data_IF_089619006056
#
_entry.id   IF_089619006056
#
_cell.length_a   1.000
_cell.length_b   1.000
_cell.length_c   1.000
_cell.angle_alpha   90.00
_cell.angle_beta   90.00
_cell.angle_gamma   90.00
#
_symmetry.space_group_name_H-M   'P 1'
#
loop_
_entity.id
_entity.type
_entity.pdbx_description
1 polymer ?
#
# COMPACT_ATOMS: atom_id res chain seq x y z
N UNK A 1 8.83 -17.06 4.82
CA UNK A 1 8.43 -16.97 4.07
C UNK A 1 8.22 -15.57 3.07
N UNK A 2 7.95 -15.99 1.53
CA UNK A 2 7.72 -14.74 1.01
C UNK A 2 6.32 -14.41 0.48
N UNK A 3 5.72 -13.15 0.72
CA UNK A 3 4.51 -13.23 0.16
C UNK A 3 4.16 -11.63 0.16
N UNK A 4 3.66 -11.54 -1.32
CA UNK A 4 2.92 -10.46 -2.09
C UNK A 4 1.50 -9.94 -2.09
N UNK A 5 1.75 -8.79 -1.37
CA UNK A 5 0.41 -7.70 -1.36
C UNK A 5 -0.04 -6.76 -2.61
N UNK A 6 -0.89 -7.10 -2.97
CA UNK A 6 -0.96 -5.83 -4.22
C UNK A 6 -2.39 -4.70 -3.86
N UNK A 7 -2.07 -3.49 -3.49
CA UNK A 7 -3.16 -3.07 -3.47
C UNK A 7 -3.66 -1.92 -4.49
N UNK A 8 -4.35 -1.98 -4.99
CA UNK A 8 -5.36 -1.18 -5.81
C UNK A 8 -5.47 0.16 -5.62
N UNK A 9 -5.26 1.56 -5.93
CA UNK A 9 -5.31 2.90 -5.80
C UNK A 9 -6.51 3.37 -7.31
N UNK A 10 -7.37 3.67 -6.81
CA UNK A 10 -8.14 4.40 -8.00
C UNK A 10 -7.86 6.12 -8.02
N UNK A 11 -6.44 5.85 -9.06
CA UNK A 11 -6.15 7.94 -9.00
C UNK A 11 -6.98 8.35 -9.98
N UNK A 12 -8.24 8.18 -10.35
CA UNK A 12 -9.53 8.82 -10.89
C UNK A 12 -10.02 9.34 -9.39
N UNK A 13 -10.04 8.89 -8.54
CA UNK A 13 -10.37 9.94 -7.18
C UNK A 13 -9.77 10.79 -6.83
N UNK A 14 -10.81 11.48 -6.32
CA UNK A 14 -10.55 13.30 -5.63
C UNK A 14 -9.92 13.28 -4.23
N UNK A 15 -8.46 13.29 -3.84
CA UNK A 15 -7.93 13.16 -2.80
C UNK A 15 -7.47 14.48 -2.55
N UNK A 16 -8.04 15.33 -1.39
CA UNK A 16 -8.08 16.52 -1.14
C UNK A 16 -6.33 17.24 -0.80
N UNK A 17 -5.97 15.63 0.20
CA UNK A 17 -4.44 15.90 0.88
C UNK A 17 -3.42 15.85 -0.09
N UNK A 18 -3.54 14.98 -1.25
CA UNK A 18 -2.68 14.80 -2.07
C UNK A 18 -2.82 15.25 -3.62
N UNK A 19 -4.15 16.40 -3.65
CA UNK A 19 -4.51 17.39 -4.88
C UNK A 19 -4.29 16.56 -6.06
N UNK A 20 -4.82 15.19 -6.60
CA UNK A 20 -4.95 14.16 -7.46
C UNK A 20 -3.59 14.10 -7.87
N UNK A 21 -2.97 14.06 -6.84
CA UNK A 21 -0.96 13.70 -7.22
C UNK A 21 -0.58 11.90 -6.77
N UNK A 22 -1.53 11.45 -7.61
CA UNK A 22 -1.04 9.99 -7.13
C UNK A 22 0.13 9.21 -6.81
N UNK A 23 1.24 10.11 -7.31
CA UNK A 23 2.28 10.12 -7.34
C UNK A 23 2.95 10.11 -5.56
N UNK A 24 2.57 11.27 -4.98
CA UNK A 24 2.64 12.12 -3.71
C UNK A 24 2.06 10.58 -2.58
N UNK A 25 0.73 10.66 -3.22
CA UNK A 25 0.34 9.88 -1.81
C UNK A 25 1.04 7.90 -2.12
N UNK A 26 1.75 7.87 -3.35
CA UNK A 26 2.58 6.45 -3.25
C UNK A 26 3.67 6.46 -2.51
N UNK A 27 4.46 8.14 -2.99
CA UNK A 27 5.79 8.25 -1.75
C UNK A 27 5.69 8.21 -0.44
N UNK A 28 4.34 8.88 -0.22
CA UNK A 28 4.27 8.50 1.25
C UNK A 28 3.95 7.39 2.03
N UNK A 29 2.91 5.95 0.70
CA UNK A 29 3.13 4.89 1.59
C UNK A 29 4.59 4.02 1.31
N UNK A 30 4.93 4.37 0.05
CA UNK A 30 6.62 3.82 0.24
C UNK A 30 7.70 4.44 1.15
N UNK A 31 7.42 5.52 1.94
CA UNK A 31 7.99 5.93 2.91
C UNK A 31 7.75 5.21 4.45
N UNK A 32 6.20 5.16 4.45
CA UNK A 32 5.63 4.47 5.62
C UNK A 32 6.24 2.88 5.83
N UNK A 33 5.76 2.37 4.47
CA UNK A 33 5.64 0.62 4.65
C UNK A 33 7.05 0.06 4.49
N UNK A 34 7.89 1.06 3.95
CA UNK A 34 9.25 0.32 4.17
C UNK A 34 10.00 0.13 5.43
N UNK A 35 9.68 1.18 6.33
CA UNK A 35 9.75 1.15 7.36
C UNK A 35 9.17 0.12 8.84
N UNK A 36 8.19 -0.52 8.19
CA UNK A 36 7.43 -1.80 8.73
C UNK A 36 8.94 -2.98 8.41
N UNK A 37 9.05 -3.48 9.93
CA UNK A 37 9.60 -4.34 10.03
C UNK A 37 9.26 -5.64 9.48
N UNK A 38 9.81 -6.71 8.15
CA UNK A 38 9.01 -7.54 7.83
C UNK A 38 8.64 -7.03 6.03
N UNK A 39 8.23 -6.25 6.06
CA UNK A 39 8.37 -5.12 4.51
C UNK A 39 10.02 -5.38 4.01
N UNK A 40 9.97 -6.06 3.19
CA UNK A 40 11.54 -6.43 1.97
C UNK A 40 11.56 -5.15 0.72
N UNK A 41 10.15 -4.96 0.18
CA UNK A 41 10.24 -4.58 -0.92
C UNK A 41 8.89 -3.47 -1.10
N UNK A 42 8.48 -2.43 -1.52
CA UNK A 42 7.85 -1.67 -2.18
C UNK A 42 7.77 -1.07 -3.85
N UNK A 43 6.78 -1.51 -4.57
CA UNK A 43 7.24 -0.98 -6.24
C UNK A 43 5.74 -0.63 -6.32
N UNK A 44 5.40 0.25 -7.71
CA UNK A 44 4.50 0.05 -8.48
C UNK A 44 4.38 -0.96 -9.63
N UNK A 45 2.78 -1.59 -9.59
CA UNK A 45 2.85 -2.16 -10.69
C UNK A 45 1.16 -2.24 -11.23
N UNK A 46 1.14 -1.70 -12.84
CA UNK A 46 0.08 -1.22 -13.32
C UNK A 46 -0.35 -0.17 -12.36
N UNK A 47 -1.45 -0.04 -12.36
CA UNK A 47 -2.28 0.92 -11.77
C UNK A 47 -2.63 0.81 -10.03
N UNK A 48 -1.56 0.18 -9.50
CA UNK A 48 -1.42 -0.31 -8.19
C UNK A 48 -0.50 0.00 -7.75
N UNK A 49 -0.12 -0.56 -6.00
CA UNK A 49 1.34 -0.64 -5.36
C UNK A 49 1.30 -1.95 -5.05
N UNK A 50 2.64 -2.90 -4.74
CA UNK A 50 2.88 -4.00 -4.30
C UNK A 50 3.74 -4.08 -3.06
N UNK A 51 3.55 -4.45 -2.12
CA UNK A 51 4.40 -4.73 -1.16
C UNK A 51 4.92 -5.99 -0.60
N UNK A 52 5.95 -6.70 -1.30
CA UNK A 52 7.02 -7.77 -0.84
C UNK A 52 7.07 -7.92 0.83
N UNK A 53 6.46 -8.75 1.34
CA UNK A 53 6.95 -8.84 2.99
C UNK A 53 6.74 -10.39 3.35
N UNK A 54 7.48 -10.49 4.85
CA UNK A 54 7.33 -11.95 5.43
C UNK A 54 5.99 -11.64 5.94
N UNK A 55 5.35 -12.64 6.04
CA UNK A 55 3.78 -12.73 6.76
C UNK A 55 3.84 -13.47 7.99
N UNK A 56 5.32 -13.70 7.96
CA UNK A 56 5.70 -14.42 9.91
C UNK A 56 6.00 -12.93 10.43
N UNK A 57 6.40 -11.98 9.97
CA UNK A 57 6.32 -11.04 10.64
C UNK A 57 5.37 -9.66 10.30
N UNK A 58 5.27 -9.49 8.79
CA UNK A 58 3.97 -7.90 8.99
C UNK A 58 2.75 -9.17 8.43
N UNK A 59 1.64 -9.13 9.03
CA UNK A 59 0.50 -9.66 8.51
C UNK A 59 -0.18 -8.76 6.87
N UNK A 60 -0.80 -9.21 6.42
CA UNK A 60 -1.42 -8.54 5.54
C UNK A 60 -2.59 -7.29 6.24
N UNK A 61 -3.23 -8.18 7.39
CA UNK A 61 -3.97 -7.33 8.08
C UNK A 61 -3.41 -5.46 8.47
N UNK A 62 -2.22 -6.01 9.25
CA UNK A 62 -1.46 -5.33 9.73
C UNK A 62 -0.53 -3.84 8.41
N UNK A 63 -0.75 -4.29 7.26
CA UNK A 63 -0.39 -3.77 6.39
C UNK A 63 -1.53 -2.63 5.76
N UNK A 64 -3.03 -3.51 5.91
CA UNK A 64 -3.74 -2.31 5.74
C UNK A 64 -4.29 -1.53 7.04
N UNK A 65 -4.11 -2.19 8.19
CA UNK A 65 -4.31 -1.07 9.18
C UNK A 65 -3.16 0.37 8.97
N UNK A 66 -1.58 -0.59 8.89
CA UNK A 66 -0.66 1.34 8.43
C UNK A 66 -1.35 1.85 6.97
N UNK A 67 -2.19 1.05 6.38
CA UNK A 67 -2.56 1.95 5.03
C UNK A 67 -3.77 3.10 5.86
N UNK A 68 -4.95 2.40 6.48
CA UNK A 68 -5.72 2.98 7.00
C UNK A 68 -5.43 4.33 7.69
N UNK A 69 -4.55 4.13 8.64
CA UNK A 69 -3.32 5.36 9.63
C UNK A 69 -3.32 5.98 8.78
N UNK A 70 -3.00 6.49 7.29
CA UNK A 70 -2.36 6.88 6.85
C UNK A 70 -3.09 8.59 6.44
N UNK A 71 -3.01 9.44 6.46
CA UNK A 71 -3.71 10.84 6.51
C UNK A 71 -3.93 10.60 4.88
N UNK A 72 -3.20 9.51 3.68
CA UNK A 72 -3.44 9.75 2.20
C UNK A 72 -4.40 8.60 2.04
N UNK A 73 -5.29 7.60 2.90
CA UNK A 73 -5.62 6.56 3.29
C UNK A 73 -7.63 6.97 2.77
N UNK A 74 -8.27 6.48 1.70
CA UNK A 74 -9.22 7.16 1.16
C UNK A 74 -9.93 5.45 1.38
N UNK A 75 -11.05 5.17 2.14
CA UNK A 75 -12.01 3.86 2.26
C UNK A 75 -12.86 4.24 0.89
N UNK A 76 -12.90 2.83 0.71
CA UNK A 76 -13.80 2.45 -0.91
C UNK A 76 -12.77 2.62 -2.11
N UNK A 77 -12.10 3.27 -1.92
CA UNK A 77 -10.84 3.41 -3.20
C UNK A 77 -9.88 2.80 -3.45
N UNK A 78 -9.50 1.71 -2.28
CA UNK A 78 -8.03 1.05 -1.79
C UNK A 78 -8.84 -0.39 -1.93
N UNK A 79 -8.32 -1.02 -2.64
CA UNK A 79 -8.34 -2.79 -2.87
C UNK A 79 -7.23 -3.42 -2.57
N UNK A 80 -7.14 -3.83 -1.92
CA UNK A 80 -6.05 -4.97 -1.00
C UNK A 80 -6.65 -6.15 -1.83
N UNK A 81 -4.88 -7.32 -2.43
CA UNK A 81 -5.58 -8.41 -3.21
C UNK A 81 -4.22 -8.77 -2.62
N UNK A 82 -3.87 -10.19 -1.91
CA UNK A 82 -3.15 -10.58 -1.57
C UNK A 82 -2.56 -12.00 -2.82
N UNK A 83 -1.43 -11.64 -3.56
CA UNK A 83 -1.46 -12.69 -4.10
C UNK A 83 -0.03 -13.38 -3.66
N UNK A 84 -0.38 -15.05 -3.69
CA UNK A 84 0.24 -16.34 -3.43
C UNK A 84 1.09 -16.45 -4.42
N UNK A 85 2.59 -16.44 -4.25
CA UNK A 85 3.37 -17.31 -4.96
C UNK A 85 4.36 -18.19 -4.47
#
# INVERSE_FOLDING_TARGET
MNSRTAFHIDCTAVIPECAYQCAKCIEEMESILTDIQGVRKFYTEDDGVVVEHDPSVATVEQLIDVFEGMPSFYEGNFVPTVITS
#
